data_IF_688206707633
#
_entry.id   IF_688206707633
#
_cell.length_a   1.000
_cell.length_b   1.000
_cell.length_c   1.000
_cell.angle_alpha   90.00
_cell.angle_beta   90.00
_cell.angle_gamma   90.00
#
_symmetry.space_group_name_H-M   'P 1'
#
loop_
_entity.id
_entity.type
_entity.pdbx_description
1 polymer ?
#
# COMPACT_ATOMS: atom_id res chain seq x y z
N UNK A 1 -12.20 -4.81 -9.88
CA UNK A 1 -10.38 -4.33 -9.02
C UNK A 1 -10.79 -3.39 -7.65
N UNK A 2 -11.03 -3.67 -6.56
CA UNK A 2 -11.18 -2.36 -5.59
C UNK A 2 -9.62 -2.12 -4.99
N UNK A 3 -9.34 -0.87 -5.14
CA UNK A 3 -8.35 -0.18 -4.64
C UNK A 3 -8.94 0.47 -3.05
N UNK A 4 -8.32 -0.14 -2.15
CA UNK A 4 -9.25 0.01 -0.61
C UNK A 4 -8.33 0.58 0.14
N UNK A 5 -8.61 1.87 0.60
CA UNK A 5 -7.54 2.74 1.09
C UNK A 5 -7.59 2.94 2.68
N UNK A 6 -7.00 2.00 3.61
CA UNK A 6 -7.80 2.49 5.14
C UNK A 6 -6.56 3.94 5.17
N UNK A 7 -7.57 4.92 5.69
CA UNK A 7 -7.13 5.95 6.24
C UNK A 7 -6.24 5.75 7.98
N UNK A 8 -5.19 6.37 7.96
CA UNK A 8 -4.19 6.61 9.02
C UNK A 8 -5.10 7.12 10.40
N UNK A 9 -5.10 6.45 11.91
CA UNK A 9 -5.93 6.58 12.44
C UNK A 9 -4.84 7.45 13.48
N UNK A 10 -5.38 7.52 14.75
CA UNK A 10 -5.14 8.55 16.06
C UNK A 10 -3.83 7.55 16.44
N UNK A 11 -3.66 6.75 16.32
CA UNK A 11 -2.45 5.96 17.02
C UNK A 11 -2.47 4.19 16.79
N UNK A 12 -1.13 3.78 17.03
CA UNK A 12 -1.06 2.37 16.58
C UNK A 12 -2.23 1.01 16.72
N UNK A 13 -2.97 1.03 17.95
CA UNK A 13 -3.60 0.14 18.26
C UNK A 13 -4.84 0.12 17.87
N UNK A 14 -5.27 1.47 17.46
CA UNK A 14 -6.76 1.62 16.43
C UNK A 14 -6.30 1.36 14.92
N UNK A 15 -4.86 1.76 14.73
CA UNK A 15 -5.04 1.27 13.07
C UNK A 15 -4.85 -0.57 13.13
N UNK A 16 -4.35 -0.96 14.03
CA UNK A 16 -4.46 -2.01 14.06
C UNK A 16 -5.81 -2.79 13.96
N UNK A 17 -6.58 -2.66 15.52
CA UNK A 17 -7.97 -2.70 15.03
C UNK A 17 -9.02 -2.68 13.74
N UNK A 18 -8.48 -1.73 13.25
CA UNK A 18 -9.16 -0.55 11.69
C UNK A 18 -8.77 -1.79 11.19
N UNK A 19 -7.36 -2.49 10.98
CA UNK A 19 -6.78 -3.40 9.43
C UNK A 19 -7.76 -4.44 9.88
N UNK A 20 -7.87 -5.31 11.49
CA UNK A 20 -8.29 -6.62 11.60
C UNK A 20 -10.32 -6.64 10.93
N UNK A 21 -10.37 -5.96 11.45
CA UNK A 21 -11.89 -5.53 10.91
C UNK A 21 -12.60 -5.46 9.57
N UNK A 22 -11.20 -4.50 9.14
CA UNK A 22 -11.33 -4.41 7.74
C UNK A 22 -11.51 -5.50 6.72
N UNK A 23 -10.53 -6.68 7.30
CA UNK A 23 -10.06 -7.52 6.78
C UNK A 23 -11.16 -8.69 6.77
N UNK A 24 -11.82 -8.47 8.61
CA UNK A 24 -12.63 -9.62 8.54
C UNK A 24 -14.07 -9.01 7.68
N UNK A 25 -14.55 -8.09 7.61
CA UNK A 25 -15.43 -7.82 6.52
C UNK A 25 -15.07 -7.90 5.19
N UNK A 26 -14.05 -7.98 4.96
CA UNK A 26 -13.86 -8.43 3.32
C UNK A 26 -14.38 -10.40 3.26
N UNK A 27 -14.01 -10.83 4.06
CA UNK A 27 -13.96 -12.54 4.19
C UNK A 27 -15.69 -12.24 4.53
N UNK A 28 -15.90 -11.85 5.38
CA UNK A 28 -17.59 -11.89 5.75
C UNK A 28 -18.40 -11.54 4.41
N UNK A 29 -17.92 -10.66 3.96
CA UNK A 29 -18.86 -10.25 2.42
C UNK A 29 -18.41 -10.63 1.32
N UNK A 30 -17.34 -12.29 1.51
CA UNK A 30 -17.27 -12.86 -0.19
C UNK A 30 -15.91 -11.79 -0.68
N UNK A 31 -15.48 -10.67 -0.70
CA UNK A 31 -14.41 -10.07 -1.32
C UNK A 31 -12.68 -10.01 -0.37
N UNK A 32 -12.49 -11.24 0.17
CA UNK A 32 -11.20 -11.39 0.51
C UNK A 32 -10.45 -12.39 -0.64
N UNK A 33 -10.41 -11.53 -1.56
CA UNK A 33 -9.46 -12.01 -3.06
C UNK A 33 -8.10 -11.20 -3.41
N UNK A 34 -7.06 -11.84 -3.54
CA UNK A 34 -6.37 -10.95 -3.76
C UNK A 34 -6.24 -10.24 -5.18
N UNK A 35 -6.68 -11.08 -6.24
CA UNK A 35 -7.17 -10.62 -7.28
C UNK A 35 -8.26 -9.78 -7.66
N UNK A 36 -8.91 -9.20 -6.64
CA UNK A 36 -9.77 -8.39 -6.55
C UNK A 36 -9.74 -7.05 -5.57
N UNK A 37 -8.60 -7.10 -5.12
CA UNK A 37 -8.26 -6.39 -3.09
C UNK A 37 -7.11 -6.14 -3.51
N UNK A 38 -6.56 -4.25 -3.84
CA UNK A 38 -5.35 -4.20 -3.67
C UNK A 38 -5.36 -3.24 -2.33
N UNK A 39 -4.50 -3.17 -1.30
CA UNK A 39 -4.50 -2.41 0.19
C UNK A 39 -3.55 -1.34 -0.03
N UNK A 40 -4.14 0.08 0.36
CA UNK A 40 -3.00 1.10 0.58
C UNK A 40 -3.78 1.88 1.56
N UNK A 41 -2.10 2.69 2.25
CA UNK A 41 -2.26 3.52 3.21
C UNK A 41 -1.62 4.40 3.57
N UNK A 42 -1.50 5.45 3.72
CA UNK A 42 -0.46 6.35 4.01
C UNK A 42 -0.11 5.94 5.51
N UNK A 43 -0.22 4.97 6.06
CA UNK A 43 0.05 4.35 8.04
C UNK A 43 1.05 3.57 7.05
N UNK A 44 2.25 3.71 7.93
CA UNK A 44 3.38 2.33 7.76
C UNK A 44 2.90 1.09 8.24
N UNK A 45 2.37 1.33 9.89
CA UNK A 45 2.15 0.32 10.78
C UNK A 45 0.54 -0.43 10.02
N UNK A 46 0.04 -0.01 9.39
CA UNK A 46 -1.21 -0.54 8.53
C UNK A 46 -0.98 -1.55 7.74
N UNK A 47 0.57 -0.66 6.88
CA UNK A 47 0.55 -1.36 5.99
C UNK A 47 1.62 -3.02 6.31
N UNK A 48 2.55 -2.41 6.69
CA UNK A 48 3.04 -3.82 7.68
C UNK A 48 2.27 -4.60 8.09
N UNK A 49 1.01 -4.44 8.77
CA UNK A 49 0.50 -5.31 9.61
C UNK A 49 -0.64 -5.90 8.35
N UNK A 50 -1.33 -5.15 7.63
CA UNK A 50 -1.76 -6.08 6.02
C UNK A 50 -0.39 -7.01 5.41
N UNK A 51 0.32 -6.40 5.29
CA UNK A 51 1.42 -7.37 4.81
C UNK A 51 1.55 -8.39 5.35
N UNK A 52 1.47 -8.74 7.13
CA UNK A 52 1.70 -10.08 7.87
C UNK A 52 0.62 -10.98 7.57
N UNK A 53 -0.88 -10.07 7.84
CA UNK A 53 -2.09 -10.79 8.00
C UNK A 53 -2.68 -11.30 6.54
N UNK A 54 -2.39 -10.65 5.35
CA UNK A 54 -2.76 -10.95 4.51
C UNK A 54 -2.00 -11.38 3.20
N UNK A 55 -0.79 -12.57 3.50
CA UNK A 55 0.28 -12.73 2.39
C UNK A 55 -0.71 -12.98 0.94
N UNK A 56 -0.15 -12.97 -0.10
CA UNK A 56 -0.58 -12.58 -0.98
C UNK A 56 -1.06 -11.48 -2.23
N UNK A 57 -1.41 -10.48 -1.20
CA UNK A 57 -2.51 -9.63 -1.33
C UNK A 57 -1.34 -8.61 -1.78
N UNK A 58 -1.98 -7.54 -2.70
CA UNK A 58 -1.08 -6.28 -2.75
C UNK A 58 -1.14 -5.48 -2.00
N UNK A 59 -0.51 -4.49 -1.30
CA UNK A 59 0.06 -3.62 -0.50
C UNK A 59 0.70 -2.51 -0.51
N UNK A 60 0.45 -1.06 -0.64
CA UNK A 60 1.07 -0.46 -1.17
C UNK A 60 1.20 1.37 -0.50
N UNK A 61 1.95 1.47 -0.52
CA UNK A 61 2.57 3.14 0.60
C UNK A 61 2.29 3.99 -0.01
N UNK A 62 1.83 4.87 0.78
CA UNK A 62 1.25 6.31 -0.04
C UNK A 62 1.63 7.12 0.28
N UNK A 63 2.76 7.63 1.48
CA UNK A 63 3.66 8.44 1.98
C UNK A 63 4.36 8.05 1.41
N UNK A 64 5.62 9.24 0.98
CA UNK A 64 6.75 9.58 0.21
C UNK A 64 8.01 9.66 1.34
N UNK A 65 8.26 9.35 2.53
CA UNK A 65 9.32 8.84 3.20
C UNK A 65 9.88 7.54 3.29
N UNK A 66 9.57 6.75 2.25
CA UNK A 66 10.60 5.69 2.18
C UNK A 66 10.93 5.12 0.93
N UNK A 67 11.91 4.49 0.65
CA UNK A 67 12.59 4.33 -0.89
C UNK A 67 11.51 3.02 -0.83
N UNK A 68 11.42 2.38 -1.87
CA UNK A 68 11.43 0.71 -2.24
C UNK A 68 12.03 -0.28 -1.51
N UNK A 69 13.06 -0.06 -1.95
CA UNK A 69 13.90 -0.80 -1.05
C UNK A 69 13.47 -0.92 0.63
N UNK A 70 13.12 -0.05 1.26
CA UNK A 70 13.05 -0.31 2.55
C UNK A 70 11.72 -0.84 2.50
N UNK A 71 10.77 -0.45 1.77
CA UNK A 71 9.31 -0.71 2.38
C UNK A 71 9.39 -2.81 1.83
N UNK A 72 10.27 -2.89 0.77
CA UNK A 72 10.61 -4.46 0.47
C UNK A 72 11.24 -5.10 1.63
N UNK A 73 12.02 -4.61 2.43
CA UNK A 73 12.46 -5.69 3.55
C UNK A 73 11.68 -5.42 4.63
N UNK A 74 10.45 -4.34 4.88
CA UNK A 74 9.33 -4.95 5.64
C UNK A 74 7.71 -5.40 5.08
N UNK A 75 8.33 -6.76 3.86
CA UNK A 75 7.90 -7.29 3.16
C UNK A 75 6.35 -6.41 2.63
N UNK A 76 6.27 -5.11 2.17
CA UNK A 76 5.76 -4.36 1.52
C UNK A 76 5.64 -4.48 0.00
N UNK A 77 4.82 -4.51 -0.57
CA UNK A 77 4.99 -4.94 -2.03
C UNK A 77 4.35 -4.52 -2.97
N UNK A 78 4.50 -3.11 -2.80
CA UNK A 78 3.92 -1.74 -3.48
C UNK A 78 4.15 -0.64 -3.14
N UNK A 79 4.30 0.77 -4.04
CA UNK A 79 4.24 1.44 -3.90
C UNK A 79 3.11 2.57 -4.59
N UNK A 80 2.72 3.43 -4.24
CA UNK A 80 1.78 4.27 -4.64
C UNK A 80 2.03 6.04 -4.48
N UNK A 81 2.43 6.72 -5.18
CA UNK A 81 3.03 7.67 -4.71
C UNK A 81 2.71 8.76 -5.28
N UNK A 82 2.53 10.57 -4.53
CA UNK A 82 2.84 11.21 -5.68
C UNK A 82 3.24 11.50 -6.78
N UNK A 83 2.77 11.73 -7.81
CA UNK A 83 3.73 11.82 -9.50
C UNK A 83 4.67 12.37 -9.06
N UNK A 84 5.02 13.57 -8.24
CA UNK A 84 6.27 14.34 -8.36
C UNK A 84 7.41 13.34 -7.73
N UNK A 85 6.90 12.99 -6.42
CA UNK A 85 8.09 11.96 -6.07
C UNK A 85 9.35 10.85 -6.67
N UNK A 86 8.66 10.51 -7.80
CA UNK A 86 9.17 9.61 -9.22
C UNK A 86 10.05 11.01 -9.87
N UNK A 87 9.83 12.12 -10.06
CA UNK A 87 10.41 13.10 -10.62
C UNK A 87 11.77 13.94 -9.36
N UNK A 88 11.31 13.43 -8.18
CA UNK A 88 12.23 13.77 -7.06
C UNK A 88 12.95 12.46 -6.75
N UNK A 89 13.20 11.60 -6.74
CA UNK A 89 13.56 10.58 -6.84
C UNK A 89 13.41 9.13 -8.29
N UNK A 90 14.30 9.67 -8.57
CA UNK A 90 14.37 9.12 -10.49
C UNK A 90 14.85 7.43 -10.45
N UNK A 91 15.36 7.28 -9.39
CA UNK A 91 16.23 5.56 -9.40
C UNK A 91 14.58 5.01 -8.51
N UNK A 92 13.67 5.20 -7.90
CA UNK A 92 13.25 5.05 -6.82
C UNK A 92 12.06 4.00 -7.92
N UNK A 93 11.76 4.39 -9.35
CA UNK A 93 10.65 3.71 -10.38
C UNK A 93 11.80 2.49 -10.44
N UNK A 94 12.57 2.43 -11.19
CA UNK A 94 13.96 1.19 -11.07
C UNK A 94 14.21 0.49 -9.90
N UNK A 95 14.21 0.63 -8.48
CA UNK A 95 14.29 0.12 -7.43
C UNK A 95 12.88 -0.99 -7.20
N UNK A 96 11.32 -0.18 -7.33
CA UNK A 96 10.31 -0.63 -7.45
C UNK A 96 9.97 -1.99 -8.08
N UNK A 97 10.72 -1.47 -9.44
CA UNK A 97 10.74 -2.68 -10.87
C UNK A 97 11.77 -3.99 -10.48
N UNK A 98 12.65 -3.87 -9.50
CA UNK A 98 14.11 -4.53 -9.49
C UNK A 98 13.02 -5.75 -8.26
N UNK A 99 12.71 -4.88 -7.53
CA UNK A 99 11.97 -5.91 -6.00
C UNK A 99 10.40 -6.52 -6.69
N UNK A 100 10.13 -6.07 -7.70
CA UNK A 100 8.91 -6.80 -8.35
C UNK A 100 7.70 -6.04 -7.60
N UNK A 101 7.49 -4.81 -7.68
CA UNK A 101 6.45 -4.08 -6.70
C UNK A 101 5.63 -3.99 -7.93
N UNK A 102 4.44 -3.88 -6.57
CA UNK A 102 3.00 -3.00 -7.73
C UNK A 102 3.44 -0.99 -7.31
N UNK A 103 3.22 -1.17 -8.80
CA UNK A 103 3.67 0.18 -8.44
C UNK A 103 2.37 1.35 -9.06
N UNK A 104 1.98 2.43 -8.41
CA UNK A 104 1.21 3.09 -8.89
C UNK A 104 1.34 4.89 -8.72
N UNK A 105 0.36 5.73 -9.26
CA UNK A 105 0.54 6.84 -8.92
C UNK A 105 -0.68 8.18 -8.90
N UNK A 106 -0.52 8.57 -8.04
CA UNK A 106 -1.74 9.87 -8.00
C UNK A 106 -1.49 11.33 -7.51
N UNK A 107 -2.55 12.41 -7.10
CA UNK A 107 -3.61 11.97 -8.86
C UNK A 107 -3.36 12.67 -9.65
N UNK A 108 -3.33 12.24 -10.90
CA UNK A 108 -2.87 12.64 -12.33
C UNK A 108 -3.98 13.29 -12.60
N UNK A 109 -4.52 14.46 -13.04
CA UNK A 109 -5.94 14.94 -13.42
C UNK A 109 -5.29 16.16 -14.96
N UNK A 110 -3.70 16.13 -15.40
CA UNK A 110 -3.54 17.09 -16.29
C UNK A 110 -3.29 16.27 -17.16
N UNK A 111 -2.98 16.19 -18.60
CA UNK A 111 -2.24 15.71 -19.17
C UNK A 111 -1.09 16.67 -19.50
N UNK A 112 0.26 15.89 -19.98
CA UNK A 112 1.66 16.44 -20.25
C UNK A 112 1.55 17.17 -21.60
#
# INVERSE_FOLDING_TARGET
>A
MLVFELKKQIDKAHEDYMVDQSVKALKEHGLYDPKRVIFISFSLNMCERLAALCPGFTVQYLEKDKSPEELAKLGINGVDYQYKVFAKNPTWFKQARDNKMSINCWTVNKEK
#
